data_IF_402533335125
#
_entry.id   IF_402533335125
#
_cell.length_a   1.000
_cell.length_b   1.000
_cell.length_c   1.000
_cell.angle_alpha   90.00
_cell.angle_beta   90.00
_cell.angle_gamma   90.00
#
_symmetry.space_group_name_H-M   'P 1'
#
loop_
_entity.id
_entity.type
_entity.pdbx_description
1 polymer ?
#
# COMPACT_ATOMS: atom_id res chain seq x y z
N UNK A 1 -10.24 1.92 -23.56
CA UNK A 1 -10.60 1.78 -21.71
C UNK A 1 -11.74 2.48 -21.73
N UNK A 2 -13.08 2.61 -21.39
CA UNK A 2 -14.16 2.65 -20.66
C UNK A 2 -13.54 3.32 -19.60
N UNK A 3 -13.70 4.75 -18.72
CA UNK A 3 -13.23 4.92 -17.75
C UNK A 3 -14.25 4.75 -16.07
N UNK A 4 -14.55 4.68 -15.44
CA UNK A 4 -15.15 4.95 -14.63
C UNK A 4 -15.97 6.13 -14.66
N UNK A 5 -17.76 5.71 -13.99
CA UNK A 5 -18.42 7.19 -14.02
C UNK A 5 -17.80 8.42 -13.49
N UNK A 6 -17.85 9.69 -13.36
CA UNK A 6 -17.35 11.27 -12.95
C UNK A 6 -17.93 10.57 -11.64
N UNK A 7 -19.24 10.45 -11.39
CA UNK A 7 -19.95 10.91 -9.90
C UNK A 7 -19.81 9.33 -8.97
N UNK A 8 -18.94 8.41 -9.58
CA UNK A 8 -18.42 7.64 -8.42
C UNK A 8 -16.93 7.93 -7.78
N UNK A 9 -16.32 8.49 -8.98
CA UNK A 9 -14.91 9.58 -9.13
C UNK A 9 -15.05 10.23 -7.64
N UNK A 10 -15.73 10.75 -7.13
CA UNK A 10 -16.20 12.01 -6.58
C UNK A 10 -15.59 11.56 -5.08
N UNK A 11 -16.35 10.31 -4.91
CA UNK A 11 -16.19 9.69 -3.69
C UNK A 11 -15.00 9.05 -2.94
N UNK A 12 -13.84 8.84 -3.99
CA UNK A 12 -12.99 8.07 -3.89
C UNK A 12 -11.98 8.72 -4.39
N UNK A 13 -11.15 9.85 -4.14
CA UNK A 13 -9.51 10.04 -5.26
C UNK A 13 -8.71 9.94 -5.61
N UNK A 14 -8.78 8.56 -5.09
CA UNK A 14 -7.64 7.24 -6.10
C UNK A 14 -7.97 6.06 -6.77
N UNK A 15 -9.45 6.28 -7.21
CA UNK A 15 -10.37 4.94 -7.85
C UNK A 15 -9.63 5.84 -9.20
N UNK A 16 -9.44 6.61 -9.91
CA UNK A 16 -8.53 6.26 -10.84
C UNK A 16 -7.60 5.50 -11.03
N UNK A 17 -6.47 5.89 -10.18
CA UNK A 17 -5.16 5.32 -10.40
C UNK A 17 -5.30 4.39 -9.51
N UNK A 18 -6.05 3.68 -9.13
CA UNK A 18 -6.29 2.52 -8.20
C UNK A 18 -6.51 0.95 -9.73
N UNK A 19 -7.72 2.09 -10.40
CA UNK A 19 -8.11 1.16 -11.80
C UNK A 19 -6.78 1.25 -13.00
N UNK A 20 -6.22 2.10 -12.70
CA UNK A 20 -5.21 2.23 -13.85
C UNK A 20 -3.93 1.41 -13.38
N UNK A 21 -3.82 1.20 -12.52
CA UNK A 21 -2.96 0.44 -11.60
C UNK A 21 -3.21 -1.28 -11.39
N UNK A 22 -4.52 -1.26 -11.56
CA UNK A 22 -5.19 -2.54 -11.59
C UNK A 22 -5.17 -3.05 -13.00
N UNK A 23 -5.16 -2.75 -13.94
CA UNK A 23 -4.93 -2.83 -15.29
C UNK A 23 -3.34 -3.27 -15.94
N UNK A 24 -2.28 -2.37 -15.64
CA UNK A 24 -1.13 -2.55 -15.47
C UNK A 24 -0.74 -3.81 -14.91
N UNK A 25 -1.13 -3.94 -14.16
CA UNK A 25 -0.64 -5.04 -13.19
C UNK A 25 -0.81 -6.48 -13.84
N UNK A 26 -2.16 -6.33 -14.62
CA UNK A 26 -3.30 -7.40 -15.45
C UNK A 26 -1.76 -7.24 -16.52
N UNK A 27 -2.04 -6.61 -17.39
CA UNK A 27 -1.46 -6.43 -18.88
C UNK A 27 -0.01 -7.51 -18.45
N UNK A 28 1.09 -6.27 -17.21
CA UNK A 28 2.65 -7.19 -16.80
C UNK A 28 2.16 -8.51 -16.62
N UNK A 29 1.26 -9.04 -15.77
CA UNK A 29 1.25 -10.25 -15.53
C UNK A 29 1.20 -11.30 -17.07
N UNK A 30 -0.04 -10.66 -17.86
CA UNK A 30 -0.20 -11.59 -19.01
C UNK A 30 0.71 -11.41 -20.22
N UNK A 31 1.62 -10.30 -20.22
CA UNK A 31 3.14 -10.38 -20.86
C UNK A 31 3.84 -11.23 -20.19
N UNK A 32 3.82 -11.35 -19.51
CA UNK A 32 4.89 -12.73 -18.14
C UNK A 32 4.27 -14.01 -18.43
N UNK A 33 3.10 -14.63 -18.87
CA UNK A 33 2.48 -15.55 -19.18
C UNK A 33 2.97 -15.94 -20.68
N UNK A 34 2.77 -15.45 -21.32
CA UNK A 34 2.45 -15.06 -22.74
C UNK A 34 4.15 -15.73 -23.39
N UNK A 35 5.09 -14.78 -22.21
CA UNK A 35 6.80 -14.62 -22.77
C UNK A 35 6.98 -16.31 -22.27
N UNK A 36 6.54 -16.88 -21.15
CA UNK A 36 6.85 -17.95 -20.70
C UNK A 36 6.01 -18.97 -21.86
N UNK A 37 5.47 -19.24 -21.98
CA UNK A 37 4.55 -20.11 -22.77
C UNK A 37 5.34 -19.71 -24.57
N UNK A 38 5.95 -18.90 -24.99
CA UNK A 38 6.71 -18.57 -26.22
C UNK A 38 7.94 -19.50 -26.00
N UNK A 39 8.74 -18.86 -24.92
CA UNK A 39 9.97 -19.92 -24.26
C UNK A 39 10.02 -21.32 -24.26
N UNK A 40 8.69 -21.55 -23.54
CA UNK A 40 8.32 -23.32 -23.60
C UNK A 40 7.83 -23.80 -25.10
N UNK A 41 7.16 -22.89 -25.58
CA UNK A 41 6.82 -23.50 -26.77
C UNK A 41 7.94 -23.56 -28.08
N UNK A 42 9.13 -23.10 -27.74
CA UNK A 42 10.24 -22.87 -28.86
C UNK A 42 11.25 -23.81 -28.23
N UNK A 43 10.95 -24.52 -27.13
CA UNK A 43 12.01 -25.43 -26.19
C UNK A 43 13.29 -24.98 -25.79
N UNK A 44 13.28 -23.44 -24.94
CA UNK A 44 14.41 -22.74 -25.33
C UNK A 44 14.85 -23.29 -23.92
N UNK A 45 15.95 -23.27 -23.72
CA UNK A 45 16.94 -24.02 -22.25
C UNK A 45 16.17 -22.60 -21.10
N UNK A 46 15.96 -23.37 -20.19
CA UNK A 46 15.31 -22.54 -18.93
C UNK A 46 16.35 -21.41 -18.15
N UNK A 47 18.08 -22.93 -18.25
CA UNK A 47 19.21 -21.94 -18.05
C UNK A 47 19.34 -20.78 -19.27
N UNK A 48 18.89 -20.15 -20.25
CA UNK A 48 19.00 -19.24 -20.87
C UNK A 48 17.72 -18.18 -20.46
N UNK A 49 16.67 -18.22 -19.89
CA UNK A 49 15.71 -17.37 -19.70
C UNK A 49 16.44 -16.21 -18.75
N UNK A 50 17.20 -16.21 -17.95
CA UNK A 50 18.22 -15.52 -17.58
C UNK A 50 18.39 -14.42 -18.30
N UNK A 51 18.29 -14.38 -19.59
CA UNK A 51 19.41 -13.32 -20.50
C UNK A 51 17.98 -12.81 -21.57
N UNK A 52 17.22 -13.36 -21.61
CA UNK A 52 16.14 -13.11 -22.20
C UNK A 52 15.46 -11.63 -21.93
N UNK A 53 15.52 -10.86 -22.38
CA UNK A 53 15.39 -9.12 -22.65
C UNK A 53 14.14 -9.35 -22.21
N UNK A 54 12.58 -9.57 -22.83
CA UNK A 54 12.04 -9.00 -23.05
C UNK A 54 11.32 -9.92 -21.34
N UNK A 55 11.79 -10.66 -21.44
CA UNK A 55 11.06 -12.02 -19.88
C UNK A 55 11.61 -10.76 -18.84
N UNK A 56 12.75 -10.11 -19.01
CA UNK A 56 13.65 -9.84 -18.03
C UNK A 56 13.16 -7.80 -17.54
N UNK A 57 12.55 -7.32 -18.61
CA UNK A 57 11.88 -5.85 -18.74
C UNK A 57 10.41 -6.21 -17.62
N UNK A 58 10.09 -7.25 -18.43
CA UNK A 58 8.40 -7.69 -17.86
C UNK A 58 8.59 -7.74 -16.14
N UNK A 59 9.70 -9.19 -15.89
CA UNK A 59 9.76 -9.25 -14.48
C UNK A 59 10.60 -7.93 -13.66
N UNK A 60 11.05 -6.99 -14.01
CA UNK A 60 11.50 -5.91 -13.46
C UNK A 60 10.12 -5.01 -13.43
N UNK A 61 9.20 -4.78 -14.25
CA UNK A 61 8.20 -4.04 -14.40
C UNK A 61 7.33 -4.72 -13.19
N UNK A 62 6.82 -5.96 -13.30
CA UNK A 62 6.46 -6.47 -12.51
C UNK A 62 6.45 -6.48 -10.81
N UNK A 63 8.08 -6.28 -10.35
CA UNK A 63 8.92 -6.08 -9.39
C UNK A 63 8.22 -4.70 -8.47
N UNK A 64 8.70 -3.52 -9.66
CA UNK A 64 8.25 -2.21 -9.54
C UNK A 64 6.86 -2.07 -9.31
N UNK A 65 6.13 -2.50 -9.46
CA UNK A 65 4.45 -2.48 -9.13
C UNK A 65 4.05 -3.65 -8.18
N UNK A 66 4.81 -4.56 -7.86
CA UNK A 66 4.78 -4.97 -6.37
C UNK A 66 4.72 -3.89 -5.52
N UNK A 67 6.48 -3.97 -5.59
CA UNK A 67 7.18 -2.93 -4.15
C UNK A 67 5.84 -1.64 -3.84
N UNK A 68 5.62 -0.58 -5.43
CA UNK A 68 5.02 0.04 -5.22
C UNK A 68 3.44 -0.21 -4.60
N UNK A 69 2.79 -1.10 -4.62
CA UNK A 69 1.29 -2.07 -3.86
C UNK A 69 1.66 -2.00 -2.91
N UNK A 70 2.77 -2.98 -2.41
CA UNK A 70 3.04 -3.24 -1.14
C UNK A 70 3.03 -2.34 0.04
N UNK A 71 3.81 -1.44 -1.12
CA UNK A 71 4.92 -0.26 0.16
C UNK A 71 4.24 1.08 0.04
N UNK A 72 3.60 1.14 -0.46
CA UNK A 72 2.97 3.06 -1.02
C UNK A 72 1.62 3.16 -0.72
N UNK A 73 0.82 1.94 -1.69
CA UNK A 73 -0.66 1.73 -1.68
C UNK A 73 -1.66 1.77 -0.47
N UNK A 74 -0.77 1.05 0.39
CA UNK A 74 -1.42 1.19 1.73
C UNK A 74 -1.73 2.41 2.58
N UNK A 75 -0.07 3.15 2.59
CA UNK A 75 -0.34 4.98 2.89
C UNK A 75 -1.25 5.45 2.47
N UNK A 76 -1.63 5.53 1.47
CA UNK A 76 -1.88 6.37 0.42
C UNK A 76 -3.42 6.20 0.55
N UNK A 77 -3.80 5.28 0.81
CA UNK A 77 -5.37 4.94 0.46
C UNK A 77 -5.98 4.54 2.16
N UNK A 78 -5.06 4.92 3.59
CA UNK A 78 -5.28 5.30 4.66
C UNK A 78 -6.82 5.65 4.84
N UNK A 79 -7.99 4.76 5.60
CA UNK A 79 -9.16 5.08 5.77
C UNK A 79 -9.45 6.56 6.44
N UNK A 80 -10.32 7.38 6.46
CA UNK A 80 -10.56 8.07 7.91
C UNK A 80 -10.92 7.48 8.71
N UNK A 81 -9.98 8.05 9.85
CA UNK A 81 -9.69 7.60 11.43
C UNK A 81 -9.84 8.83 12.02
N UNK A 82 -10.75 8.49 13.24
CA UNK A 82 -12.09 7.72 13.42
C UNK A 82 -12.67 7.58 12.16
N UNK A 83 -13.89 6.68 11.97
CA UNK A 83 -14.34 6.43 11.01
C UNK A 83 -15.47 7.45 11.07
N UNK A 84 -16.03 8.49 10.34
CA UNK A 84 -17.34 8.72 10.32
C UNK A 84 -18.35 8.09 10.98
N UNK A 85 -19.12 8.78 11.31
CA UNK A 85 -20.72 8.07 12.04
C UNK A 85 -21.76 7.79 10.49
N UNK A 86 -22.75 7.42 10.79
CA UNK A 86 -23.36 6.61 9.83
C UNK A 86 -24.19 7.71 9.31
N UNK A 87 -24.26 8.92 9.82
CA UNK A 87 -24.81 10.12 8.84
C UNK A 87 -23.72 10.75 8.08
N UNK A 88 -22.62 10.35 7.91
CA UNK A 88 -21.16 10.93 7.29
C UNK A 88 -20.62 12.29 8.42
N UNK A 89 -20.84 12.43 9.46
CA UNK A 89 -20.11 13.72 10.18
C UNK A 89 -18.40 13.16 10.95
N UNK A 90 -17.69 13.82 10.81
CA UNK A 90 -16.42 13.38 11.57
C UNK A 90 -16.69 12.97 13.27
N UNK A 91 -15.94 11.98 13.67
CA UNK A 91 -15.91 11.36 14.81
C UNK A 91 -14.28 11.60 15.35
N UNK A 92 -14.29 11.93 16.45
CA UNK A 92 -13.39 12.21 17.16
C UNK A 92 -12.66 11.18 18.66
N UNK A 93 -11.22 10.87 18.33
CA UNK A 93 -10.88 9.90 19.41
C UNK A 93 -11.28 9.99 20.61
N UNK A 94 -11.46 9.05 21.44
CA UNK A 94 -11.88 8.95 22.70
C UNK A 94 -11.38 9.68 23.87
N UNK A 95 -12.11 10.48 24.97
CA UNK A 95 -10.91 11.27 25.79
C UNK A 95 -9.44 10.74 26.10
N UNK A 96 -8.45 11.35 26.58
CA UNK A 96 -7.52 9.79 26.68
C UNK A 96 -6.99 9.31 25.40
N UNK A 97 -7.42 8.92 24.36
CA UNK A 97 -6.65 8.08 23.33
C UNK A 97 -6.23 9.31 22.30
N UNK A 98 -5.12 8.76 21.92
CA UNK A 98 -3.94 9.00 20.74
C UNK A 98 -3.77 8.15 19.72
N UNK A 99 -3.85 8.98 19.06
CA UNK A 99 -3.46 7.96 16.95
C UNK A 99 -1.68 8.33 17.02
N UNK A 100 -1.11 7.69 16.83
CA UNK A 100 0.52 7.94 16.90
C UNK A 100 1.16 7.12 15.87
N UNK A 101 1.82 8.11 15.40
CA UNK A 101 2.37 7.69 14.32
C UNK A 101 3.42 8.39 14.18
N UNK A 102 4.88 7.38 13.53
CA UNK A 102 5.90 7.18 12.56
C UNK A 102 6.48 8.69 12.48
N UNK A 103 7.52 9.51 12.24
CA UNK A 103 7.74 10.27 11.64
C UNK A 103 8.30 10.23 10.01
N UNK A 104 8.80 9.12 9.80
CA UNK A 104 8.63 8.40 8.59
C UNK A 104 7.68 7.66 7.86
N UNK A 105 6.66 8.23 7.62
CA UNK A 105 5.18 7.75 6.94
C UNK A 105 5.11 6.73 6.11
N UNK A 106 6.24 6.48 5.56
CA UNK A 106 6.34 5.09 4.48
C UNK A 106 6.99 3.83 4.69
N UNK A 107 7.64 4.40 5.88
CA UNK A 107 8.18 2.97 6.50
C UNK A 107 8.90 3.08 8.32
N UNK A 108 7.07 3.53 8.42
CA UNK A 108 7.13 3.16 10.39
C UNK A 108 5.67 1.92 10.22
N UNK A 109 5.85 1.20 10.72
CA UNK A 109 4.96 0.25 11.71
C UNK A 109 4.04 0.92 12.75
N UNK A 110 3.42 1.65 12.94
CA UNK A 110 2.79 2.40 14.08
C UNK A 110 1.26 2.21 13.99
N UNK A 111 0.75 2.88 14.66
CA UNK A 111 -1.05 2.93 14.76
C UNK A 111 -1.67 2.67 13.63
N UNK A 112 -1.71 3.25 12.28
CA UNK A 112 -1.95 2.83 11.19
C UNK A 112 -1.96 1.55 10.88
N UNK A 113 -1.48 0.44 11.45
CA UNK A 113 -1.33 -0.55 10.90
C UNK A 113 -1.46 -1.77 12.03
N UNK A 114 -2.39 -3.02 11.46
CA UNK A 114 -2.09 -4.25 12.12
C UNK A 114 -1.23 -5.39 11.60
N UNK A 115 -1.19 -6.24 12.77
CA UNK A 115 -0.18 -7.08 12.52
C UNK A 115 -1.02 -8.46 11.66
N UNK A 116 -2.26 -8.21 11.25
CA UNK A 116 -3.20 -8.80 10.99
C UNK A 116 -2.87 -8.21 9.26
N UNK A 117 -3.10 -9.31 8.51
CA UNK A 117 -3.47 -8.96 6.64
C UNK A 117 -4.43 -9.33 6.38
N UNK A 118 -5.25 -8.72 5.64
CA UNK A 118 -6.11 -8.50 4.48
C UNK A 118 -6.06 -8.17 3.31
N UNK A 119 -7.05 -9.09 2.55
CA UNK A 119 -6.88 -8.88 1.07
C UNK A 119 -8.02 -7.68 0.53
N UNK A 120 -7.33 -6.88 0.00
CA UNK A 120 -7.95 -5.83 -0.69
C UNK A 120 -7.77 -5.60 -2.37
N UNK A 121 -8.72 -5.70 -3.08
CA UNK A 121 -8.67 -5.78 -4.64
C UNK A 121 -7.90 -3.86 -4.72
N UNK A 122 -7.35 -3.78 -5.89
CA UNK A 122 -6.88 -2.78 -5.93
C UNK A 122 -7.87 -1.65 -6.66
N UNK A 123 -9.25 -2.30 -7.47
CA UNK A 123 -10.05 -1.72 -7.95
C UNK A 123 -10.93 -2.31 -7.61
N UNK A 124 -12.36 -1.75 -7.18
CA UNK A 124 -13.53 -2.08 -6.27
C UNK A 124 -14.83 -1.87 -7.73
N UNK A 125 -14.32 -1.87 -8.53
CA UNK A 125 -14.70 -1.37 -9.50
C UNK A 125 -14.83 -2.64 -11.07
N UNK A 126 -13.73 -3.66 -10.41
CA UNK A 126 -13.33 -4.49 -11.37
C UNK A 126 -13.29 -5.99 -10.70
N UNK A 127 -14.27 -6.74 -10.90
CA UNK A 127 -14.85 -7.69 -10.34
C UNK A 127 -13.65 -8.97 -10.24
N UNK A 128 -12.76 -8.68 -11.62
CA UNK A 128 -11.27 -9.45 -11.26
C UNK A 128 -9.73 -8.73 -11.19
N UNK A 129 -10.22 -7.87 -10.17
CA UNK A 129 -9.35 -7.15 -10.11
C UNK A 129 -8.23 -7.94 -9.33
N UNK A 130 -6.62 -7.21 -9.40
CA UNK A 130 -5.66 -8.15 -8.81
C UNK A 130 -6.30 -7.29 -7.56
N UNK A 131 -5.31 -8.48 -5.90
CA UNK A 131 -5.75 -8.10 -4.43
C UNK A 131 -4.57 -7.99 -4.47
N UNK A 132 -4.15 -6.94 -3.16
CA UNK A 132 -3.05 -7.14 -2.46
C UNK A 132 -3.30 -7.23 -1.08
N UNK A 133 -1.79 -7.71 -0.39
CA UNK A 133 -1.89 -7.58 1.32
C UNK A 133 -2.38 -6.21 1.80
N UNK A 134 -3.41 -5.63 2.66
CA UNK A 134 -2.98 -4.23 3.17
C UNK A 134 -2.99 -5.12 4.44
N UNK A 135 -1.92 -4.10 5.15
CA UNK A 135 -2.07 -4.12 6.78
C UNK A 135 -2.73 -2.88 7.77
N UNK A 136 -3.05 -2.21 7.00
CA UNK A 136 -4.00 -0.83 7.18
C UNK A 136 -5.54 -1.30 8.17
N UNK A 137 -5.19 -1.11 9.45
CA UNK A 137 -6.42 -1.00 10.16
C UNK A 137 -6.10 0.09 11.34
N UNK A 138 -6.00 0.82 10.91
CA UNK A 138 -5.99 1.93 12.07
C UNK A 138 -6.58 2.33 13.35
N UNK A 139 -5.48 2.61 14.45
CA UNK A 139 -6.39 1.97 15.68
C UNK A 139 -5.82 2.93 16.97
N UNK A 140 -6.29 3.47 18.39
CA UNK A 140 -5.76 4.52 18.76
C UNK A 140 -5.64 3.70 20.00
N UNK A 141 -4.68 4.59 21.08
CA UNK A 141 -4.01 4.17 22.31
C UNK A 141 -4.85 4.64 23.49
N UNK A 142 -4.96 3.98 24.76
CA UNK A 142 -5.39 5.17 25.61
C UNK A 142 -3.90 5.71 26.34
N UNK A 143 -4.02 6.25 27.00
CA UNK A 143 -2.99 7.18 28.06
C UNK A 143 -2.58 6.83 28.85
N UNK A 144 -3.49 5.32 29.24
CA UNK A 144 -2.25 4.53 30.48
C UNK A 144 -1.61 3.51 29.93
N UNK A 145 -1.05 3.26 28.59
CA UNK A 145 -0.71 2.67 28.04
C UNK A 145 1.01 3.21 27.32
N UNK A 146 0.63 4.55 27.70
CA UNK A 146 1.87 5.44 27.28
C UNK A 146 2.67 5.55 28.39
N UNK A 147 4.35 4.98 28.37
CA UNK A 147 5.16 4.49 29.68
C UNK A 147 5.62 6.05 29.95
N UNK A 148 6.22 6.88 29.10
CA UNK A 148 6.67 7.74 29.01
C UNK A 148 6.92 8.98 27.68
N UNK A 149 7.69 9.89 27.70
CA UNK A 149 8.16 10.80 26.44
C UNK A 149 9.45 11.09 26.94
N UNK A 150 10.29 10.81 25.50
CA UNK A 150 11.41 11.32 25.58
C UNK A 150 11.84 12.73 26.05
N UNK A 151 12.58 12.79 26.88
CA UNK A 151 12.89 14.64 27.32
C UNK A 151 14.16 14.70 26.61
N UNK A 152 14.83 14.04 26.91
CA UNK A 152 16.16 14.12 26.03
C UNK A 152 17.30 13.09 25.25
N UNK A 153 17.48 13.56 24.07
CA UNK A 153 18.55 12.96 23.42
C UNK A 153 19.90 12.88 23.75
N UNK A 154 20.75 11.88 24.01
CA UNK A 154 22.12 11.58 24.29
C UNK A 154 23.03 11.38 23.28
N UNK A 155 22.41 10.59 22.15
CA UNK A 155 23.34 10.16 21.13
C UNK A 155 22.42 10.38 19.75
N UNK A 156 23.20 10.75 18.78
CA UNK A 156 24.61 10.48 18.45
C UNK A 156 24.82 12.06 19.33
N UNK A 157 26.36 12.39 19.56
CA UNK A 157 26.46 13.40 20.34
C UNK A 157 26.94 14.51 19.67
N UNK A 158 26.71 14.68 18.59
CA UNK A 158 26.46 16.36 17.55
C UNK A 158 24.79 16.73 17.31
N UNK A 159 24.16 15.53 18.00
CA UNK A 159 22.55 15.81 18.17
C UNK A 159 22.21 15.73 19.74
N UNK A 160 22.95 15.72 20.15
CA UNK A 160 22.34 15.71 21.58
C UNK A 160 21.35 17.11 21.88
N UNK A 161 20.53 16.59 22.74
CA UNK A 161 19.41 18.01 23.42
C UNK A 161 18.67 17.94 23.65
N UNK A 162 17.52 18.71 24.34
CA UNK A 162 16.17 18.27 24.64
C UNK A 162 14.90 17.91 23.34
N UNK A 163 14.16 16.84 23.49
CA UNK A 163 13.25 16.82 22.90
C UNK A 163 12.13 17.75 22.76
N UNK A 164 12.07 18.63 21.33
CA UNK A 164 10.92 19.82 21.30
C UNK A 164 9.50 18.82 21.06
#
# INVERSE_FOLDING_TARGET
LSWIPSKNVAKDIYAESNYKLNVMSKVTFGNLVLRYAQLIKNEVSVSSWASDVVLSENLDLANKLNWYIQGLLDVRNMPVFPANDAEGNPQYLPEKCFFMMGDNRFNSLDLRHSMEQTKKPLSTYDKMSVEYYSMMAPQYINQKYIIGSPIYKFWPLGRQGFVK
#
